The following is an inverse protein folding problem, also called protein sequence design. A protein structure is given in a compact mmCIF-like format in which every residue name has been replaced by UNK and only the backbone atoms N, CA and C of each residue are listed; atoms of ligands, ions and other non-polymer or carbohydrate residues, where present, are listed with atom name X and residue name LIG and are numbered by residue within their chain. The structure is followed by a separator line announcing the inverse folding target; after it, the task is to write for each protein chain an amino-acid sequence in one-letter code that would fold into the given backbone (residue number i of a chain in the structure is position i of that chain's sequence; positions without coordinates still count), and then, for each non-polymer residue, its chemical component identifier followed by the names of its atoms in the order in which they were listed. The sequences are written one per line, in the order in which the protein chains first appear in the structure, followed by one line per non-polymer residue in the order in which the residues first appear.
data_IF_833587543532
#
_entry.id   IF_833587543532
#
_cell.length_a   1.000
_cell.length_b   1.000
_cell.length_c   1.000
_cell.angle_alpha   90.00
_cell.angle_beta   90.00
_cell.angle_gamma   90.00
#
_symmetry.space_group_name_H-M   'P 1'
#
loop_
_entity.id
_entity.type
_entity.pdbx_description
1 polymer ?
#
# COMPACT_ATOMS: atom_id res chain seq x y z
N UNK A 1 -0.57 -12.56 26.62
CA UNK A 1 -0.95 -13.62 25.36
C UNK A 1 -1.48 -13.16 23.97
N UNK A 2 -1.04 -13.25 22.87
CA UNK A 2 -1.57 -12.81 21.94
C UNK A 2 -2.63 -13.42 21.44
N UNK A 3 -3.98 -12.97 21.13
CA UNK A 3 -5.09 -13.35 20.87
C UNK A 3 -5.19 -13.74 19.37
N UNK A 4 -5.69 -14.97 19.02
CA UNK A 4 -5.80 -15.32 17.73
C UNK A 4 -6.24 -14.22 16.34
N UNK A 5 -7.52 -13.53 17.21
CA UNK A 5 -7.90 -12.25 16.59
C UNK A 5 -7.40 -11.49 16.47
N UNK A 6 -6.04 -11.17 17.12
CA UNK A 6 -5.26 -9.48 17.07
C UNK A 6 -4.07 -10.47 15.88
N UNK A 7 -3.86 -11.00 15.91
CA UNK A 7 -3.21 -11.62 14.58
C UNK A 7 -4.02 -11.28 13.55
N UNK A 8 -5.10 -12.21 13.40
CA UNK A 8 -5.94 -11.52 12.12
C UNK A 8 -6.37 -10.46 11.74
N UNK A 9 -7.00 -9.33 12.63
CA UNK A 9 -6.98 -7.84 12.27
C UNK A 9 -5.83 -7.12 12.17
N UNK A 10 -4.58 -7.45 12.20
CA UNK A 10 -3.25 -6.98 12.33
C UNK A 10 -2.19 -7.75 10.77
N UNK A 11 -2.70 -8.51 10.59
CA UNK A 11 -2.00 -9.27 9.57
C UNK A 11 -1.84 -8.69 8.19
N UNK A 12 -2.58 -7.79 7.62
CA UNK A 12 -2.75 -7.65 6.50
C UNK A 12 -2.20 -5.87 6.45
N UNK A 13 -1.84 -5.37 7.76
CA UNK A 13 -0.95 -4.03 7.87
C UNK A 13 0.66 -3.99 7.87
N UNK A 14 0.67 -5.15 8.76
CA UNK A 14 2.24 -5.84 8.33
C UNK A 14 2.45 -6.19 7.25
N UNK A 15 1.84 -7.06 5.94
CA UNK A 15 2.10 -7.22 4.57
C UNK A 15 2.51 -6.13 4.41
N UNK A 16 1.27 -5.12 4.41
CA UNK A 16 1.30 -3.88 3.74
C UNK A 16 2.39 -3.56 4.15
N UNK A 17 3.29 -2.61 5.33
CA UNK A 17 4.34 -2.32 5.35
C UNK A 17 5.44 -3.05 4.95
N UNK A 18 5.33 -4.23 4.96
CA UNK A 18 6.97 -5.15 4.56
C UNK A 18 6.60 -5.29 2.85
N UNK A 19 5.58 -4.55 1.80
CA UNK A 19 5.76 -4.34 0.84
C UNK A 19 5.78 -2.53 0.31
N UNK A 20 4.80 -2.28 1.19
CA UNK A 20 4.87 -0.48 0.30
C UNK A 20 5.92 0.06 1.03
N UNK A 21 6.71 -0.21 2.02
CA UNK A 21 8.08 0.41 2.37
C UNK A 21 8.87 0.60 1.79
N UNK A 22 9.44 -1.14 1.29
CA UNK A 22 10.44 -1.49 -0.05
C UNK A 22 9.92 -0.45 -1.55
N UNK A 23 8.52 -0.85 -1.96
CA UNK A 23 8.73 -0.32 -3.13
C UNK A 23 8.26 1.36 -2.83
N UNK A 24 8.29 2.16 -1.96
CA UNK A 24 8.06 3.51 -1.50
C UNK A 24 9.46 3.82 -1.86
N UNK A 25 10.76 3.25 -1.29
CA UNK A 25 12.35 3.43 -1.53
C UNK A 25 12.21 3.39 -2.97
N UNK A 26 11.94 2.19 -3.45
CA UNK A 26 12.05 1.98 -5.42
C UNK A 26 12.07 3.47 -6.19
N UNK A 27 10.95 4.22 -5.62
CA UNK A 27 10.16 5.20 -6.27
C UNK A 27 11.53 6.50 -6.49
N UNK A 28 12.20 6.54 -5.17
CA UNK A 28 12.94 7.76 -4.66
C UNK A 28 14.05 7.69 -5.34
N UNK A 29 14.72 5.97 -5.36
CA UNK A 29 16.07 5.69 -5.51
C UNK A 29 16.82 4.87 -6.79
N UNK A 30 15.94 3.69 -6.81
CA UNK A 30 15.97 2.96 -7.64
C UNK A 30 15.31 3.06 -9.16
N UNK A 31 14.36 4.03 -9.58
CA UNK A 31 13.14 4.07 -10.13
C UNK A 31 13.62 3.60 -11.43
N UNK A 32 14.41 3.22 -12.02
CA UNK A 32 15.20 2.99 -13.17
C UNK A 32 15.33 1.37 -13.40
N UNK A 33 15.81 0.92 -12.28
CA UNK A 33 16.16 -0.53 -12.11
C UNK A 33 15.01 -1.49 -12.26
N UNK A 34 14.48 -0.94 -11.03
CA UNK A 34 13.19 -1.68 -10.88
C UNK A 34 11.90 -1.43 -11.26
N UNK A 35 11.24 -0.34 -11.89
CA UNK A 35 10.19 0.24 -12.39
C UNK A 35 9.98 0.80 -13.59
N UNK A 36 11.31 1.15 -14.30
CA UNK A 36 11.55 1.51 -15.48
C UNK A 36 11.11 2.80 -15.72
N UNK A 37 11.41 3.47 -14.50
CA UNK A 37 11.24 4.71 -15.07
C UNK A 37 12.85 5.53 -14.36
N UNK A 38 12.60 6.27 -15.31
CA UNK A 38 13.91 6.80 -16.26
C UNK A 38 13.69 8.60 -15.73
N UNK A 39 13.66 9.13 -14.47
CA UNK A 39 13.48 10.82 -14.18
C UNK A 39 14.63 11.15 -14.99
N UNK A 40 14.13 12.12 -16.12
CA UNK A 40 15.13 13.28 -16.86
C UNK A 40 15.30 15.01 -16.46
N UNK A 41 14.83 15.01 -15.48
CA UNK A 41 14.54 16.55 -15.15
C UNK A 41 14.20 16.44 -13.45
N UNK A 42 14.93 17.56 -12.90
CA UNK A 42 14.75 17.77 -11.17
C UNK A 42 13.40 17.41 -10.75
N UNK A 43 12.58 18.49 -11.58
CA UNK A 43 11.21 18.04 -11.27
C UNK A 43 10.72 16.70 -10.80
N UNK A 44 10.86 15.80 -12.15
CA UNK A 44 10.75 14.35 -11.76
C UNK A 44 11.31 13.98 -10.58
N UNK A 45 12.52 13.86 -10.44
CA UNK A 45 13.41 13.83 -9.09
C UNK A 45 12.13 14.11 -7.73
N UNK A 46 12.30 15.35 -7.80
CA UNK A 46 10.97 16.02 -7.01
C UNK A 46 9.86 14.99 -6.84
N UNK A 47 9.02 15.09 -8.05
CA UNK A 47 8.09 14.40 -7.85
C UNK A 47 7.90 12.98 -7.15
N UNK A 48 8.98 12.29 -7.63
CA UNK A 48 9.41 10.67 -7.73
C UNK A 48 9.42 10.69 -5.86
N UNK A 49 10.80 11.87 -5.55
CA UNK A 49 10.69 11.48 -3.54
C UNK A 49 9.45 12.23 -2.46
N UNK A 50 8.50 12.75 -3.36
CA UNK A 50 7.35 13.10 -3.11
C UNK A 50 6.72 12.16 -2.63
N UNK A 51 6.33 10.71 -3.95
CA UNK A 51 5.55 10.16 -3.49
C UNK A 51 5.91 8.89 -2.70
N UNK A 52 7.19 8.92 -2.81
CA UNK A 52 8.25 8.03 -1.64
C UNK A 52 7.85 8.24 -0.50
N UNK A 53 8.03 9.55 0.28
CA UNK A 53 7.65 9.86 1.33
C UNK A 53 5.96 9.83 1.90
N UNK A 54 5.06 10.19 0.92
CA UNK A 54 4.15 9.99 0.73
C UNK A 54 3.02 8.36 1.24
N UNK A 55 3.79 7.61 0.50
CA UNK A 55 4.10 5.64 0.97
C UNK A 55 4.09 5.81 2.40
N UNK A 56 5.88 6.46 2.90
CA UNK A 56 6.67 6.14 4.19
C UNK A 56 5.44 6.36 5.09
N UNK A 57 4.49 7.83 5.14
CA UNK A 57 4.04 8.46 5.90
C UNK A 57 2.59 7.70 6.10
N UNK A 58 1.81 6.59 5.22
CA UNK A 58 1.22 6.06 5.24
C UNK A 58 1.53 4.57 5.84
N UNK A 59 2.74 4.19 5.43
CA UNK A 59 3.65 3.17 6.27
C UNK A 59 3.69 3.11 7.60
N UNK A 60 4.15 4.34 8.26
CA UNK A 60 4.38 5.31 9.36
C UNK A 60 2.79 5.30 10.43
N UNK A 61 1.86 5.30 10.08
CA UNK A 61 0.31 5.10 10.13
C UNK A 61 -0.24 4.18 10.81
N UNK A 62 0.24 3.20 9.71
CA UNK A 62 0.04 1.65 10.20
C UNK A 62 0.72 1.00 10.81
N UNK A 63 2.41 1.04 11.34
CA UNK A 63 3.17 0.72 11.94
C UNK A 63 2.72 0.88 13.31
N UNK A 64 1.74 2.50 13.21
CA UNK A 64 1.51 3.02 14.89
C UNK A 64 -0.20 2.38 14.55
N UNK A 65 -1.09 1.57 14.31
CA UNK A 65 -2.00 1.10 14.16
C UNK A 65 -1.80 -0.17 14.36
N UNK A 66 -0.67 -0.78 13.81
CA UNK A 66 -0.42 -1.91 14.58
C UNK A 66 0.39 -2.30 16.21
N UNK A 67 1.12 -1.14 16.42
CA UNK A 67 0.99 -1.40 18.05
C UNK A 67 -0.15 -0.60 18.94
N UNK A 68 -0.97 0.31 18.87
CA UNK A 68 -1.71 0.91 19.07
C UNK A 68 -2.87 0.93 19.22
N UNK A 69 -3.86 -0.05 19.83
CA UNK A 69 -5.46 -0.15 19.05
C UNK A 69 -6.10 0.84 19.20
N UNK A 70 -6.17 1.84 19.44
CA UNK A 70 -6.19 3.29 19.56
C UNK A 70 -6.72 3.80 18.17
N UNK A 71 -5.47 3.80 17.56
CA UNK A 71 -5.28 3.75 15.98
C UNK A 71 -5.20 2.53 14.88
N UNK A 72 -5.84 1.76 15.24
CA UNK A 72 -5.88 0.73 14.49
C UNK A 72 -7.10 0.71 13.56
N UNK A 73 -7.58 0.74 14.05
CA UNK A 73 -9.28 1.50 13.00
C UNK A 73 -8.86 2.39 11.95
N UNK A 74 -8.08 3.51 12.26
CA UNK A 74 -7.46 4.54 11.44
C UNK A 74 -6.62 3.74 10.35
N UNK A 75 -5.69 3.05 10.62
CA UNK A 75 -4.92 2.34 9.98
C UNK A 75 -5.05 1.27 8.88
N UNK A 76 -6.51 0.38 9.44
CA UNK A 76 -7.03 -0.14 8.71
C UNK A 76 -8.12 0.50 7.07
N UNK A 77 -8.49 1.73 7.91
CA UNK A 77 -9.49 2.54 6.90
C UNK A 77 -8.69 3.24 5.83
N UNK A 78 -7.37 3.08 6.15
CA UNK A 78 -6.20 3.96 5.69
C UNK A 78 -5.59 3.42 4.79
N UNK A 79 -5.20 2.07 4.57
CA UNK A 79 -4.60 0.83 4.26
C UNK A 79 -5.57 -0.18 2.86
N UNK A 80 -6.91 -0.04 3.71
CA UNK A 80 -7.60 -0.61 2.78
C UNK A 80 -7.59 0.91 1.67
N UNK A 81 -7.92 2.20 2.01
CA UNK A 81 -8.57 3.38 1.00
C UNK A 81 -6.61 3.57 -0.05
N UNK A 82 -5.62 3.35 0.49
CA UNK A 82 -4.69 3.42 -0.31
C UNK A 82 -4.23 1.91 -1.40
N UNK A 83 -4.85 0.70 -0.86
CA UNK A 83 -4.45 -0.28 -1.99
C UNK A 83 -5.46 -0.37 -2.39
N UNK A 84 -7.20 0.12 -2.65
CA UNK A 84 -7.71 0.24 -2.95
C UNK A 84 -7.68 1.56 -4.46
N UNK A 85 -7.23 2.26 -3.85
CA UNK A 85 -7.21 3.25 -4.66
C UNK A 85 -5.61 3.43 -5.68
N UNK A 86 -4.40 2.61 -5.61
CA UNK A 86 -3.77 1.91 -6.27
C UNK A 86 -4.23 0.72 -7.38
N UNK A 87 -5.04 0.06 -6.82
CA UNK A 87 -5.84 -0.87 -7.56
C UNK A 87 -6.51 -0.62 -8.86
N UNK A 88 -7.72 0.25 -8.75
CA UNK A 88 -7.66 1.79 -9.65
C UNK A 88 -7.51 2.01 -10.38
N UNK A 89 -6.23 2.86 -9.93
CA UNK A 89 -5.70 3.48 -10.80
C UNK A 89 -4.29 2.62 -12.03
N UNK A 90 -4.32 1.67 -11.34
CA UNK A 90 -4.08 0.47 -12.39
C UNK A 90 -4.66 -0.18 -13.38
N UNK A 91 -6.50 -0.40 -12.59
CA UNK A 91 -6.80 -0.85 -13.83
C UNK A 91 -7.63 0.07 -14.51
N UNK A 92 -7.66 1.15 -14.27
CA UNK A 92 -7.88 2.39 -15.07
C UNK A 92 -6.43 2.80 -16.29
N UNK A 93 -5.30 2.44 -15.97
CA UNK A 93 -4.27 2.81 -16.81
C UNK A 93 -4.31 1.04 -17.73
N UNK A 94 -4.46 0.06 -17.38
CA UNK A 94 -4.86 -1.26 -18.14
C UNK A 94 -5.71 -1.31 -19.52
N UNK A 95 -6.95 -0.10 -19.22
CA UNK A 95 -7.91 -0.16 -19.92
C UNK A 95 -7.04 0.91 -21.04
N UNK A 96 -6.67 2.13 -20.29
CA UNK A 96 -6.06 3.14 -21.53
C UNK A 96 -4.91 2.82 -21.58
N UNK A 97 -4.06 2.41 -21.52
CA UNK A 97 -2.69 2.34 -21.80
C UNK A 97 -2.07 1.22 -22.04
N UNK A 98 -2.83 -0.21 -22.05
CA UNK A 98 -2.46 -1.55 -22.04
C UNK A 98 -1.71 -1.86 -20.87
N UNK A 99 -1.53 -3.26 -21.12
CA UNK A 99 -0.95 -4.31 -20.40
C UNK A 99 0.47 -4.06 -19.83
N UNK A 100 0.51 -3.66 -18.33
CA UNK A 100 2.01 -3.02 -17.79
C UNK A 100 2.78 -4.67 -17.87
N UNK A 101 3.69 -4.25 -17.43
CA UNK A 101 5.07 -5.63 -16.83
C UNK A 101 4.39 -6.44 -15.60
N UNK A 102 4.45 -7.53 -16.21
CA UNK A 102 4.32 -9.20 -14.78
C UNK A 102 4.26 -8.52 -13.50
N UNK A 103 5.10 -8.01 -13.20
CA UNK A 103 5.28 -7.05 -12.08
C UNK A 103 3.89 -6.50 -11.16
N UNK A 104 3.37 -5.22 -12.37
CA UNK A 104 2.59 -4.57 -12.22
C UNK A 104 1.24 -5.40 -11.85
N UNK A 105 1.24 -5.58 -13.08
CA UNK A 105 -0.22 -7.05 -13.12
C UNK A 105 -0.36 -7.83 -11.92
N UNK A 106 0.79 -8.42 -11.09
CA UNK A 106 0.56 -8.96 -9.73
C UNK A 106 0.92 -8.18 -8.68
N UNK A 107 1.36 -7.47 -8.68
CA UNK A 107 0.87 -5.82 -7.58
C UNK A 107 -0.65 -5.47 -7.39
N UNK A 108 -1.04 -5.58 -8.51
CA UNK A 108 -3.17 -4.93 -9.10
C UNK A 108 -3.66 -5.55 -8.21
N UNK A 109 -3.45 -7.77 -8.61
CA UNK A 109 -3.88 -8.32 -7.60
C UNK A 109 -3.86 -8.42 -6.03
N UNK A 110 -2.79 -8.49 -5.74
CA UNK A 110 -1.90 -8.25 -4.23
C UNK A 110 -2.75 -7.15 -3.33
N UNK A 111 -2.81 -5.38 -3.81
CA UNK A 111 -3.53 -4.26 -3.74
C UNK A 111 -5.02 -4.65 -3.56
N UNK A 112 -5.95 -5.32 -4.78
CA UNK A 112 -7.47 -5.81 -4.30
C UNK A 112 -7.32 -6.59 -3.32
N UNK A 113 -6.43 -7.56 -3.17
CA UNK A 113 -6.72 -9.15 -2.28
C UNK A 113 -6.49 -7.87 -0.90
N UNK A 114 -5.22 -6.84 -0.70
CA UNK A 114 -5.27 -6.39 0.44
C UNK A 114 -5.85 -5.49 0.89
N UNK A 115 -6.38 -4.79 -0.02
CA UNK A 115 -7.95 -3.70 -0.04
C UNK A 115 -9.03 -4.34 0.32
N UNK A 116 -9.74 -5.48 -0.19
CA UNK A 116 -10.72 -6.30 0.23
C UNK A 116 -10.79 -6.92 1.38
N UNK A 117 -9.51 -7.67 1.73
CA UNK A 117 -9.18 -7.90 3.13
C UNK A 117 -9.51 -7.32 4.32
N UNK A 118 -8.74 -5.45 3.94
CA UNK A 118 -9.39 -4.34 5.19
C UNK A 118 -10.25 -4.03 4.86
N UNK A 119 -11.67 -4.28 4.39
CA UNK A 119 -12.97 -4.29 4.33
C UNK A 119 -13.87 -5.42 5.14
N UNK A 120 -12.82 -6.59 5.07
CA UNK A 120 -13.50 -7.73 6.27
C UNK A 120 -12.94 -7.44 7.44
N UNK A 121 -12.16 -6.95 7.82
CA UNK A 121 -11.45 -6.76 9.05
C UNK A 121 -12.22 -5.49 9.70
N UNK A 122 -12.40 -4.68 8.89
CA UNK A 122 -13.18 -3.21 8.99
C UNK A 122 -14.59 -3.40 9.36
N UNK A 123 -15.19 -4.65 8.88
CA UNK A 123 -16.66 -5.41 9.00
C UNK A 123 -16.83 -5.71 10.21
N UNK A 124 -15.87 -6.65 10.47
CA UNK A 124 -15.51 -7.35 11.59
C UNK A 124 -15.44 -6.48 12.76
N UNK A 125 -14.45 -5.90 12.93
CA UNK A 125 -14.52 -4.85 14.26
C UNK A 125 -15.23 -3.63 14.58
N UNK A 126 -16.55 -3.51 13.49
CA UNK A 126 -17.60 -2.54 13.71
C UNK A 126 -18.80 -3.66 14.35
N UNK A 127 -18.73 -5.16 14.14
CA UNK A 127 -19.63 -5.83 14.59
C UNK A 127 -19.51 -6.66 16.25
N UNK A 128 -18.70 -6.32 16.90
CA UNK A 128 -17.80 -6.39 18.15
C UNK A 128 -18.29 -5.12 18.75
#
# INVERSE_FOLDING_TARGET
MIKKTDIINKIHLIISVCIVFPVSYSYGFISDLLLEINPKSIDEFSFLKSIMFLYIGFSILWIIGIFNYKYLKVAIISNMIFMLSLALGRLLSLVLDGIPSFAYVFGTFAELFLGLYGIFILNRLNRK
#
